data_IF_377742628664
#
_entry.id   IF_377742628664
#
_cell.length_a   1.000
_cell.length_b   1.000
_cell.length_c   1.000
_cell.angle_alpha   90.00
_cell.angle_beta   90.00
_cell.angle_gamma   90.00
#
_symmetry.space_group_name_H-M   'P 1'
#
loop_
_entity.id
_entity.type
_entity.pdbx_description
1 polymer ?
#
# COMPACT_ATOMS: atom_id res chain seq x y z
N UNK A 1 -2.35 27.04 -11.25
CA UNK A 1 -2.04 26.31 -12.73
C UNK A 1 -1.64 24.72 -11.72
N UNK A 2 -2.26 23.74 -11.88
CA UNK A 2 -2.33 22.51 -11.25
C UNK A 2 -2.05 21.66 -12.30
N UNK A 3 -0.92 20.85 -12.09
CA UNK A 3 -0.08 20.01 -12.52
C UNK A 3 -0.29 18.82 -12.27
N UNK A 4 -0.81 17.74 -12.98
CA UNK A 4 -0.84 16.41 -12.47
C UNK A 4 0.28 15.44 -13.36
N UNK A 5 0.56 14.03 -12.97
CA UNK A 5 1.59 13.60 -13.44
C UNK A 5 1.67 12.32 -13.55
N UNK A 6 1.31 11.51 -14.56
CA UNK A 6 0.85 9.82 -14.82
C UNK A 6 2.95 9.38 -14.98
N UNK A 7 3.34 8.60 -14.00
CA UNK A 7 4.55 7.92 -14.81
C UNK A 7 3.53 6.66 -14.91
N UNK A 8 4.52 5.81 -16.02
CA UNK A 8 3.64 4.67 -16.30
C UNK A 8 2.46 4.92 -17.20
N UNK A 9 2.18 5.84 -18.12
CA UNK A 9 1.14 6.38 -18.67
C UNK A 9 0.93 5.86 -19.58
N UNK A 10 1.70 5.22 -20.45
CA UNK A 10 1.30 4.14 -21.88
C UNK A 10 0.92 2.74 -21.42
N UNK A 11 1.24 2.31 -20.25
CA UNK A 11 0.37 0.88 -19.36
C UNK A 11 -1.14 0.79 -19.27
N UNK A 12 -1.23 -0.24 -19.43
CA UNK A 12 -2.72 -0.92 -19.40
C UNK A 12 -3.41 0.22 -18.08
N UNK A 13 -3.26 0.23 -16.95
CA UNK A 13 -3.59 1.13 -16.25
C UNK A 13 -3.30 2.61 -16.31
N UNK A 14 -2.23 3.04 -16.99
CA UNK A 14 -2.04 4.57 -17.30
C UNK A 14 -2.79 5.14 -18.11
N UNK A 15 -3.27 4.45 -19.07
CA UNK A 15 -4.11 5.11 -20.46
C UNK A 15 -5.36 5.76 -19.71
N UNK A 16 -5.99 4.44 -19.42
CA UNK A 16 -7.44 5.04 -18.96
C UNK A 16 -7.50 6.00 -17.57
N UNK A 17 -6.16 5.68 -16.41
CA UNK A 17 -6.29 6.79 -15.96
C UNK A 17 -6.31 8.21 -16.21
N UNK A 18 -4.93 8.08 -17.33
CA UNK A 18 -4.73 9.47 -17.79
C UNK A 18 -5.99 9.99 -18.36
N UNK A 19 -6.65 9.28 -19.31
CA UNK A 19 -7.93 9.71 -19.84
C UNK A 19 -9.42 10.13 -18.89
N UNK A 20 -9.37 9.77 -17.53
CA UNK A 20 -10.06 9.97 -16.24
C UNK A 20 -9.39 11.61 -15.54
N UNK A 21 -8.37 11.66 -15.64
CA UNK A 21 -7.58 13.13 -15.09
C UNK A 21 -7.78 13.76 -16.09
N UNK A 22 -7.49 13.40 -17.81
CA UNK A 22 -7.92 14.50 -18.27
C UNK A 22 -9.51 15.30 -18.64
N UNK A 23 -10.72 14.22 -17.62
CA UNK A 23 -11.93 15.12 -17.50
C UNK A 23 -12.12 15.44 -16.09
N UNK A 24 -10.88 15.57 -15.53
CA UNK A 24 -11.03 16.64 -13.84
C UNK A 24 -10.74 17.83 -14.79
N UNK A 25 -11.60 19.07 -13.92
CA UNK A 25 -11.54 20.48 -14.40
C UNK A 25 -10.70 20.96 -13.42
N UNK A 26 -10.15 20.04 -12.68
CA UNK A 26 -9.30 21.10 -10.77
C UNK A 26 -7.84 21.09 -12.00
N UNK A 27 -7.60 20.31 -12.89
CA UNK A 27 -6.26 19.63 -13.54
C UNK A 27 -5.95 20.75 -15.05
N UNK A 28 -4.96 21.51 -14.78
CA UNK A 28 -5.01 21.89 -16.08
C UNK A 28 -4.12 21.97 -17.10
N UNK A 29 -2.88 21.40 -16.24
CA UNK A 29 -1.69 20.59 -17.14
C UNK A 29 -1.43 18.76 -16.71
N UNK A 30 -1.56 17.73 -17.42
CA UNK A 30 -1.73 16.72 -17.34
C UNK A 30 -0.24 16.27 -18.16
N UNK A 31 0.92 15.91 -17.39
CA UNK A 31 2.37 15.32 -18.48
C UNK A 31 2.21 13.79 -17.90
N UNK A 32 2.42 12.91 -19.09
CA UNK A 32 2.32 11.55 -19.11
C UNK A 32 3.68 11.31 -19.61
N UNK A 33 4.77 10.53 -18.40
CA UNK A 33 5.60 9.97 -17.87
C UNK A 33 5.38 9.03 -18.82
N UNK A 34 6.34 7.74 -19.74
CA UNK A 34 6.97 6.67 -19.84
C UNK A 34 7.68 6.09 -20.63
N UNK A 35 8.49 5.02 -20.33
CA UNK A 35 9.90 4.65 -21.26
C UNK A 35 9.02 4.50 -22.60
N UNK A 36 7.74 4.04 -23.06
CA UNK A 36 7.79 4.06 -24.19
C UNK A 36 5.91 4.61 -24.80
N UNK A 37 5.81 5.16 -26.24
CA UNK A 37 4.52 5.64 -26.62
C UNK A 37 3.86 6.68 -25.96
N UNK A 38 4.26 7.63 -24.80
CA UNK A 38 3.36 8.63 -23.84
C UNK A 38 3.48 9.75 -25.26
N UNK A 39 4.09 10.07 -26.24
CA UNK A 39 3.86 11.33 -26.75
C UNK A 39 2.65 10.70 -27.66
N UNK A 40 2.47 9.50 -28.08
CA UNK A 40 1.41 9.47 -28.96
C UNK A 40 -0.30 8.95 -27.95
N UNK A 41 0.16 8.28 -26.51
CA UNK A 41 -1.08 8.70 -25.38
C UNK A 41 -1.53 10.13 -25.69
N UNK A 42 -0.48 10.86 -25.22
CA UNK A 42 -0.94 12.24 -25.17
C UNK A 42 -1.36 13.14 -26.21
N UNK A 43 -0.98 12.73 -27.37
CA UNK A 43 -2.09 13.21 -29.00
C UNK A 43 -2.71 12.98 -29.12
N UNK A 44 -3.27 11.60 -28.45
CA UNK A 44 -4.68 11.24 -28.52
C UNK A 44 -6.16 11.85 -27.11
N UNK A 45 -5.14 11.73 -26.52
CA UNK A 45 -6.25 12.75 -25.01
C UNK A 45 -6.29 14.19 -25.43
N UNK A 46 -5.06 14.62 -26.11
CA UNK A 46 -4.77 16.18 -26.49
C UNK A 46 -6.14 16.51 -27.46
N UNK A 47 -7.05 15.96 -28.06
CA UNK A 47 -8.06 15.83 -28.58
C UNK A 47 -9.28 16.31 -28.08
N UNK A 48 -9.45 15.52 -26.75
CA UNK A 48 -10.59 16.09 -25.98
C UNK A 48 -10.34 16.88 -25.52
N UNK A 49 -12.08 17.60 -25.61
CA UNK A 49 -12.76 19.12 -25.59
C UNK A 49 -12.40 19.51 -24.10
N UNK A 50 -11.49 19.36 -23.07
CA UNK A 50 -11.23 20.09 -22.02
C UNK A 50 -9.89 20.93 -21.68
N UNK A 51 -10.21 21.78 -20.91
CA UNK A 51 -9.27 22.78 -20.92
C UNK A 51 -7.97 22.16 -20.33
N UNK A 52 -7.13 20.83 -20.18
CA UNK A 52 -6.34 20.98 -19.09
C UNK A 52 -5.12 20.75 -20.48
N UNK A 53 -3.86 20.84 -20.48
CA UNK A 53 -3.10 20.67 -21.92
C UNK A 53 -2.44 19.43 -20.92
N UNK A 54 -2.12 18.31 -22.65
CA UNK A 54 -1.48 17.27 -22.31
C UNK A 54 -0.39 17.14 -23.04
N UNK A 55 0.88 16.87 -22.23
CA UNK A 55 1.84 16.60 -22.87
C UNK A 55 2.63 15.47 -22.78
N UNK A 56 3.35 14.46 -23.53
CA UNK A 56 3.81 12.92 -23.40
C UNK A 56 5.48 13.29 -23.21
N UNK A 57 6.09 12.85 -22.58
CA UNK A 57 7.19 12.91 -22.19
C UNK A 57 7.85 11.20 -22.30
N UNK A 58 9.27 11.01 -22.59
CA UNK A 58 10.01 10.15 -22.79
C UNK A 58 11.15 10.22 -21.88
N UNK A 59 12.19 8.66 -21.58
CA UNK A 59 13.87 9.51 -21.35
C UNK A 59 14.07 10.38 -21.80
N UNK A 60 14.65 10.25 -23.49
CA UNK A 60 15.23 11.22 -23.68
C UNK A 60 15.10 12.35 -23.28
N UNK A 61 16.10 13.39 -23.41
CA UNK A 61 16.01 14.74 -23.33
C UNK A 61 15.57 15.74 -21.48
N UNK A 62 15.94 14.74 -21.02
CA UNK A 62 15.59 15.08 -19.23
C UNK A 62 14.19 14.82 -19.65
N UNK A 63 13.49 13.74 -19.92
CA UNK A 63 11.48 13.63 -20.01
C UNK A 63 10.88 13.49 -18.49
N UNK A 64 11.54 13.15 -18.03
CA UNK A 64 11.78 12.61 -16.44
C UNK A 64 11.37 13.64 -15.84
N UNK A 65 12.20 14.55 -15.62
CA UNK A 65 12.33 15.82 -15.12
C UNK A 65 11.56 16.79 -15.66
N UNK A 66 11.17 16.92 -17.17
CA UNK A 66 10.28 17.77 -17.41
C UNK A 66 8.75 16.95 -17.16
N UNK A 67 8.48 16.40 -16.86
CA UNK A 67 7.19 15.43 -16.68
C UNK A 67 6.71 16.19 -15.28
N UNK A 68 8.02 15.62 -14.83
CA UNK A 68 7.87 16.02 -12.61
C UNK A 68 8.29 17.32 -12.61
N UNK A 69 8.75 18.26 -13.31
CA UNK A 69 8.70 19.97 -12.82
C UNK A 69 7.42 20.90 -12.72
N UNK A 70 7.80 21.31 -11.41
CA UNK A 70 6.15 21.69 -10.66
C UNK A 70 4.90 20.69 -10.96
N UNK A 71 5.30 19.55 -10.49
CA UNK A 71 4.26 19.05 -10.00
C UNK A 71 3.46 18.87 -8.91
N UNK A 72 1.99 19.02 -9.33
CA UNK A 72 0.85 19.48 -7.92
C UNK A 72 1.11 17.88 -7.54
N UNK A 73 0.53 16.74 -8.35
CA UNK A 73 0.01 15.57 -8.29
C UNK A 73 0.27 14.45 -8.90
N UNK A 74 1.26 13.71 -8.55
CA UNK A 74 2.10 12.47 -9.43
C UNK A 74 1.35 10.96 -8.83
N UNK A 75 0.67 10.40 -10.36
CA UNK A 75 0.30 8.70 -9.59
C UNK A 75 1.13 7.95 -10.30
N UNK A 76 1.68 7.21 -9.47
CA UNK A 76 2.61 6.04 -10.13
C UNK A 76 1.98 4.68 -10.53
N UNK A 77 1.18 4.52 -11.62
CA UNK A 77 0.75 2.98 -12.15
C UNK A 77 2.17 2.41 -12.69
N UNK A 78 3.24 2.74 -12.94
CA UNK A 78 4.25 2.02 -13.15
C UNK A 78 4.70 1.14 -12.76
N UNK A 79 4.74 0.07 -13.52
CA UNK A 79 5.14 -1.62 -12.93
C UNK A 79 5.19 -2.71 -13.88
N UNK A 80 5.75 -3.44 -13.78
CA UNK A 80 5.12 -4.70 -14.92
C UNK A 80 4.35 -5.93 -14.43
N UNK A 81 3.32 -5.89 -15.40
CA UNK A 81 2.26 -6.98 -14.91
C UNK A 81 3.07 -8.35 -14.26
N UNK A 82 2.14 -9.02 -13.66
CA UNK A 82 2.89 -10.78 -13.11
C UNK A 82 2.85 -11.47 -14.78
N UNK A 83 3.59 -12.25 -15.27
CA UNK A 83 3.80 -12.59 -16.23
C UNK A 83 4.25 -13.90 -16.03
N UNK A 84 3.60 -14.93 -16.57
CA UNK A 84 3.93 -16.82 -16.93
C UNK A 84 5.23 -16.99 -16.73
N UNK A 85 5.61 -17.38 -15.70
CA UNK A 85 6.95 -18.43 -15.57
C UNK A 85 7.68 -17.29 -14.48
N UNK A 86 7.21 -15.91 -14.17
CA UNK A 86 7.48 -15.06 -13.03
C UNK A 86 7.42 -15.51 -11.54
N UNK A 87 8.39 -15.62 -11.17
CA UNK A 87 8.21 -15.68 -9.31
C UNK A 87 7.58 -14.26 -9.28
N UNK A 88 7.39 -14.26 -7.56
CA UNK A 88 7.25 -13.00 -6.74
C UNK A 88 7.87 -12.25 -6.57
N UNK A 89 9.18 -12.74 -6.32
CA UNK A 89 10.22 -11.94 -5.79
C UNK A 89 11.05 -11.50 -7.38
N UNK A 90 11.10 -11.81 -8.17
CA UNK A 90 11.22 -11.32 -9.55
C UNK A 90 10.35 -10.40 -9.95
N UNK A 91 8.93 -10.18 -9.69
CA UNK A 91 8.47 -9.12 -9.42
C UNK A 91 8.35 -7.94 -8.96
N UNK A 92 8.80 -8.44 -7.52
CA UNK A 92 9.52 -7.04 -6.65
C UNK A 92 10.40 -6.59 -6.95
N UNK A 93 11.79 -7.69 -7.04
CA UNK A 93 12.66 -6.40 -7.42
C UNK A 93 12.50 -5.77 -8.92
N UNK A 94 11.84 -6.00 -9.63
CA UNK A 94 11.60 -5.25 -11.19
C UNK A 94 10.99 -4.41 -10.46
N UNK A 95 9.47 -4.35 -10.21
CA UNK A 95 9.01 -2.98 -9.80
C UNK A 95 9.68 -2.36 -8.33
N UNK A 96 10.21 -2.63 -7.71
CA UNK A 96 11.46 -1.83 -6.90
C UNK A 96 12.25 -1.23 -6.88
N UNK A 97 12.93 -1.71 -8.28
CA UNK A 97 13.93 -0.82 -9.23
C UNK A 97 12.83 0.59 -9.95
N UNK A 98 11.66 0.06 -10.06
CA UNK A 98 10.88 1.08 -11.23
C UNK A 98 10.96 2.12 -10.06
N UNK A 99 10.12 1.97 -9.14
CA UNK A 99 9.93 2.63 -8.08
C UNK A 99 10.80 3.74 -7.79
N UNK A 100 12.01 3.19 -7.16
CA UNK A 100 12.61 3.61 -6.59
C UNK A 100 13.61 4.84 -7.47
N UNK A 101 13.47 4.67 -8.75
CA UNK A 101 14.36 5.55 -10.20
C UNK A 101 13.65 6.51 -9.80
N UNK A 102 11.96 6.17 -10.14
CA UNK A 102 10.41 6.99 -10.34
C UNK A 102 11.10 8.13 -8.86
N UNK A 103 11.03 7.56 -7.84
CA UNK A 103 11.09 8.30 -6.78
C UNK A 103 12.33 9.01 -6.05
N UNK A 104 13.53 8.67 -6.85
CA UNK A 104 14.84 9.20 -6.62
C UNK A 104 14.28 11.07 -8.25
N UNK A 105 13.94 10.59 -9.13
CA UNK A 105 13.19 11.71 -9.64
C UNK A 105 12.37 12.66 -9.08
N UNK A 106 11.44 12.04 -8.53
CA UNK A 106 10.66 12.97 -6.97
C UNK A 106 11.10 13.47 -6.50
N UNK A 107 12.18 13.44 -5.81
CA UNK A 107 12.69 13.61 -4.87
C UNK A 107 13.50 15.25 -5.21
N UNK A 108 14.08 14.83 -6.71
CA UNK A 108 14.92 15.82 -7.18
C UNK A 108 13.92 16.79 -7.87
N UNK A 109 13.27 16.83 -8.14
CA UNK A 109 12.20 17.45 -9.02
C UNK A 109 10.82 17.99 -9.13
N UNK A 110 10.31 17.44 -7.96
CA UNK A 110 9.24 17.82 -7.55
C UNK A 110 8.71 17.06 -6.08
N UNK A 111 9.87 17.46 -5.20
CA UNK A 111 9.51 16.88 -3.35
C UNK A 111 8.46 17.31 -3.06
N UNK A 112 7.38 18.32 -3.14
CA UNK A 112 6.51 18.63 -2.96
C UNK A 112 5.38 18.21 -3.51
N UNK A 113 5.49 17.44 -4.07
CA UNK A 113 3.75 16.70 -4.79
C UNK A 113 3.32 15.75 -4.10
N UNK A 114 1.79 15.67 -4.10
CA UNK A 114 1.26 14.75 -3.84
C UNK A 114 1.65 13.37 -4.44
N UNK A 115 1.56 12.22 -3.70
CA UNK A 115 2.22 11.16 -4.32
C UNK A 115 1.44 10.02 -4.09
N UNK A 116 1.00 9.41 -4.66
CA UNK A 116 0.16 8.47 -5.06
C UNK A 116 0.18 6.83 -5.71
N UNK A 117 0.71 6.36 -4.80
CA UNK A 117 1.47 4.54 -5.78
C UNK A 117 0.16 3.62 -5.84
N UNK A 118 0.24 3.16 -7.09
CA UNK A 118 -0.44 2.17 -7.64
C UNK A 118 0.48 1.15 -7.86
N UNK A 119 1.29 0.99 -8.08
CA UNK A 119 2.76 0.07 -8.72
C UNK A 119 2.86 -0.60 -7.37
N UNK A 120 2.31 -2.11 -8.03
CA UNK A 120 2.16 -3.27 -7.08
C UNK A 120 3.82 -4.03 -6.43
N UNK A 121 4.06 -4.04 -5.18
CA UNK A 121 2.84 -4.65 -4.42
C UNK A 121 2.98 -2.95 -3.33
N UNK A 122 2.00 -2.67 -3.44
CA UNK A 122 1.44 -1.36 -2.71
C UNK A 122 2.23 -1.43 -1.03
N UNK A 123 1.89 -2.28 -0.53
CA UNK A 123 2.91 -2.70 0.90
C UNK A 123 4.03 -2.72 0.94
N UNK A 124 5.07 -2.69 -0.34
CA UNK A 124 6.51 -2.64 -0.26
C UNK A 124 7.03 -1.37 -0.73
N UNK A 125 5.77 -1.34 -1.99
CA UNK A 125 6.70 0.34 -3.14
C UNK A 125 6.37 1.35 -2.29
N UNK A 126 5.41 1.50 -1.30
CA UNK A 126 5.30 2.87 -0.46
C UNK A 126 6.49 3.41 0.72
N UNK A 127 6.79 2.18 1.47
CA UNK A 127 8.19 2.05 2.25
C UNK A 127 9.61 2.38 0.87
N UNK A 128 9.41 1.90 -0.10
CA UNK A 128 10.57 2.12 -0.80
C UNK A 128 10.61 3.55 -1.20
N UNK A 129 9.49 3.96 -1.70
CA UNK A 129 9.88 5.48 -2.53
C UNK A 129 9.85 6.60 -0.49
N UNK A 130 9.45 6.05 0.52
CA UNK A 130 9.44 7.09 2.20
C UNK A 130 11.40 6.71 1.75
N UNK A 131 11.40 5.48 1.85
CA UNK A 131 13.16 5.47 2.08
C UNK A 131 13.68 6.33 1.08
N UNK A 132 13.56 6.57 -0.42
CA UNK A 132 14.24 7.45 -1.15
C UNK A 132 14.53 8.56 -0.77
N UNK A 133 13.00 9.07 -0.45
CA UNK A 133 12.80 10.41 -0.36
C UNK A 133 13.45 10.54 1.02
N UNK A 134 13.20 10.14 2.06
CA UNK A 134 14.18 10.09 3.09
C UNK A 134 15.47 9.91 2.91
N UNK A 135 16.53 9.69 2.44
CA UNK A 135 17.41 9.69 1.55
C UNK A 135 17.88 10.56 1.19
N UNK A 136 17.07 11.95 0.39
CA UNK A 136 17.29 13.14 0.21
C UNK A 136 16.45 14.11 0.90
N UNK A 137 16.24 13.30 2.12
CA UNK A 137 15.86 15.18 3.22
C UNK A 137 14.42 15.59 3.22
N UNK A 138 13.74 15.32 2.42
CA UNK A 138 12.45 15.70 1.35
C UNK A 138 11.59 14.80 1.56
N UNK A 139 11.29 13.58 2.73
CA UNK A 139 10.03 13.13 2.82
C UNK A 139 8.97 13.29 3.80
N UNK A 140 8.41 13.74 3.14
CA UNK A 140 6.74 14.10 4.10
C UNK A 140 5.75 13.26 4.10
N UNK A 141 5.90 12.38 5.47
CA UNK A 141 5.00 11.66 5.88
C UNK A 141 3.14 11.85 5.23
N UNK A 142 2.64 12.76 5.16
CA UNK A 142 1.69 13.62 5.04
C UNK A 142 0.99 13.64 3.22
N UNK A 143 2.27 13.55 2.43
CA UNK A 143 2.26 13.31 1.17
C UNK A 143 2.56 12.47 -0.37
N UNK A 144 2.64 10.93 0.91
CA UNK A 144 2.85 9.65 0.59
C UNK A 144 1.87 8.79 0.16
N UNK A 145 1.06 8.39 -0.48
CA UNK A 145 -0.20 7.82 -0.64
C UNK A 145 -0.37 6.47 -1.50
N UNK A 146 -0.44 5.07 -0.40
CA UNK A 146 -0.46 3.81 -1.34
C UNK A 146 -2.10 3.69 -1.30
N UNK A 147 -2.65 3.85 -3.08
CA UNK A 147 -4.13 3.48 -3.31
C UNK A 147 -4.59 2.49 -3.29
N UNK A 148 -5.33 2.21 -1.89
CA UNK A 148 -6.28 0.96 -1.77
C UNK A 148 -7.56 1.10 -1.65
N UNK A 149 -7.72 2.24 -3.04
CA UNK A 149 -9.29 2.66 -2.96
C UNK A 149 -9.94 1.77 -3.46
N UNK A 150 -9.14 0.65 -4.70
CA UNK A 150 -9.72 -0.49 -5.36
C UNK A 150 -10.47 -1.41 -4.46
N UNK A 151 -9.86 -1.58 -2.85
CA UNK A 151 -10.80 -2.95 -2.26
C UNK A 151 -11.79 -2.59 -1.68
N UNK A 152 -11.77 -0.79 -1.74
CA UNK A 152 -13.07 0.08 -1.36
C UNK A 152 -14.06 -0.48 -2.55
N UNK A 153 -14.10 -0.07 -3.67
CA UNK A 153 -14.72 -0.01 -4.72
C UNK A 153 -15.08 -1.96 -4.43
N UNK A 154 -14.07 -2.39 -4.92
CA UNK A 154 -14.67 -3.85 -4.81
C UNK A 154 -15.59 -4.12 -3.30
N UNK A 155 -15.41 -4.01 -1.99
CA UNK A 155 -16.10 -4.15 -1.15
C UNK A 155 -17.43 -3.68 -1.53
N UNK A 156 -17.55 -2.72 -1.46
CA UNK A 156 -19.33 -1.76 -1.79
C UNK A 156 -19.04 -2.78 -2.65
N UNK A 157 -19.10 -2.77 -3.57
CA UNK A 157 -19.61 -3.32 -5.46
C UNK A 157 -20.67 -4.86 -4.74
N UNK A 158 -19.38 -6.08 -4.17
CA UNK A 158 -19.41 -7.02 -3.40
C UNK A 158 -20.46 -7.48 -2.64
N UNK A 159 -20.47 -6.41 -1.29
CA UNK A 159 -21.86 -6.29 -0.74
C UNK A 159 -23.11 -5.93 -0.79
N UNK A 160 -22.82 -4.50 -1.47
CA UNK A 160 -24.04 -4.19 -2.32
C UNK A 160 -24.91 -5.35 -3.02
N UNK A 161 -23.95 -6.35 -3.28
CA UNK A 161 -25.06 -7.77 -4.23
C UNK A 161 -25.81 -8.68 -3.03
N UNK A 162 -24.94 -8.89 -1.97
CA UNK A 162 -25.61 -9.47 -1.04
C UNK A 162 -26.99 -8.24 0.13
N UNK A 163 -26.67 -7.66 -0.04
CA UNK A 163 -27.30 -6.05 0.84
C UNK A 163 -28.73 -5.46 -0.12
N UNK A 164 -28.70 -6.57 -1.46
CA UNK A 164 -29.30 -5.76 -2.62
C UNK A 164 -29.75 -3.88 -2.27
N UNK A 165 -28.42 -3.64 -2.33
CA UNK A 165 -28.39 -1.68 -2.07
C UNK A 165 -27.66 -1.17 -3.21
N UNK A 166 -27.76 -0.30 -3.38
CA UNK A 166 -27.14 0.46 -4.73
C UNK A 166 -25.40 0.42 -4.44
N UNK A 167 -24.64 0.09 -5.07
CA UNK A 167 -23.19 0.29 -5.03
C UNK A 167 -22.39 1.59 -4.55
N UNK A 168 -23.22 2.50 -5.39
CA UNK A 168 -22.87 4.02 -5.13
C UNK A 168 -22.94 4.69 -3.55
N UNK A 169 -24.63 4.04 -2.92
CA UNK A 169 -24.50 4.21 -1.51
C UNK A 169 -23.65 3.43 -0.94
N UNK A 170 -23.23 2.13 -1.16
CA UNK A 170 -22.68 1.51 -0.10
C UNK A 170 -21.48 1.49 0.56
N UNK A 171 -20.67 1.56 1.88
CA UNK A 171 -19.20 2.28 2.13
C UNK A 171 -19.16 0.93 3.27
N UNK A 172 -18.21 0.34 2.71
CA UNK A 172 -17.65 -0.47 3.37
C UNK A 172 -16.08 -0.23 3.93
N UNK A 173 -15.76 -0.09 5.31
CA UNK A 173 -14.64 0.09 5.29
C UNK A 173 -13.33 -0.82 5.23
N UNK A 174 -12.49 -0.63 4.95
CA UNK A 174 -11.12 -1.47 4.11
C UNK A 174 -10.16 -1.02 4.91
N UNK A 175 -9.04 -1.81 6.18
CA UNK A 175 -8.00 -1.19 6.60
C UNK A 175 -7.07 -2.63 6.19
N UNK A 176 -5.67 -2.23 6.63
CA UNK A 176 -4.92 -3.32 6.84
C UNK A 176 -3.69 -2.73 5.57
N UNK A 177 -3.57 -3.62 4.86
CA UNK A 177 -2.96 -3.51 3.17
C UNK A 177 -3.84 -4.10 1.64
N UNK A 178 -2.81 -4.20 0.73
CA UNK A 178 -3.22 -4.19 -0.15
C UNK A 178 -2.83 -5.23 -0.57
N UNK A 179 -2.81 -6.70 -0.08
CA UNK A 179 -2.15 -7.85 -0.57
C UNK A 179 -3.01 -8.94 -0.25
N UNK A 180 -3.95 -9.75 -0.35
CA UNK A 180 -4.68 -11.09 -0.29
C UNK A 180 -4.81 -10.55 1.33
N UNK A 181 -4.69 -12.10 2.12
CA UNK A 181 -4.98 -11.28 3.61
C UNK A 181 -4.59 -10.19 4.43
N UNK A 182 -4.00 -9.69 3.54
CA UNK A 182 -3.63 -8.26 4.29
C UNK A 182 -4.43 -6.87 4.16
N UNK A 183 -5.58 -7.39 3.24
CA UNK A 183 -7.04 -6.75 3.26
C UNK A 183 -7.79 -6.51 3.80
N UNK A 184 -8.47 -5.89 4.90
CA UNK A 184 -9.34 -6.48 5.88
C UNK A 184 -10.82 -5.64 6.13
N UNK A 185 -11.59 -6.10 5.22
CA UNK A 185 -13.05 -5.36 4.86
C UNK A 185 -13.81 -5.48 6.34
N UNK A 186 -14.21 -4.43 7.03
CA UNK A 186 -15.02 -3.92 8.41
C UNK A 186 -16.21 -4.16 8.12
N UNK A 187 -16.78 -5.30 7.49
CA UNK A 187 -17.88 -5.70 7.22
C UNK A 187 -19.17 -5.24 8.28
N UNK A 188 -18.61 -5.35 9.39
CA UNK A 188 -19.42 -5.41 10.27
C UNK A 188 -19.86 -3.47 10.30
N UNK A 189 -18.94 -2.63 10.21
CA UNK A 189 -19.24 -1.34 10.05
C UNK A 189 -19.50 -0.90 8.15
N UNK A 190 -20.25 -1.60 8.00
CA UNK A 190 -21.06 -1.56 6.49
C UNK A 190 -21.82 0.17 6.96
N UNK A 191 -22.29 0.39 5.78
CA UNK A 191 -23.62 1.83 5.48
C UNK A 191 -24.02 1.83 3.97
N UNK A 192 -24.90 2.01 4.33
CA UNK A 192 -26.09 1.50 5.38
C UNK A 192 -26.32 0.39 6.17
N UNK A 193 -26.30 0.34 7.22
CA UNK A 193 -26.16 -1.14 8.10
C UNK A 193 -27.12 -2.64 7.40
N UNK A 194 -26.15 -3.36 7.38
CA UNK A 194 -26.63 -4.58 7.22
C UNK A 194 -25.87 -5.59 7.77
N UNK A 195 -26.94 -6.37 7.73
CA UNK A 195 -26.55 -7.28 9.16
C UNK A 195 -26.08 -9.14 8.25
N UNK A 196 -24.86 -9.70 8.16
CA UNK A 196 -24.75 -10.52 7.09
C UNK A 196 -24.79 -12.01 8.28
N UNK A 197 -24.93 -13.28 7.78
CA UNK A 197 -24.72 -13.82 8.38
C UNK A 197 -23.00 -14.67 8.38
N UNK A 198 -22.70 -15.90 8.88
CA UNK A 198 -21.25 -16.47 8.96
C UNK A 198 -20.23 -16.73 7.66
N UNK A 199 -21.49 -17.10 6.79
CA UNK A 199 -20.88 -17.86 5.62
C UNK A 199 -20.93 -16.77 4.78
N UNK A 200 -21.54 -15.48 4.34
CA UNK A 200 -21.73 -14.02 3.70
C UNK A 200 -20.23 -13.51 4.39
N UNK A 201 -20.42 -13.34 5.34
CA UNK A 201 -18.94 -12.74 5.89
C UNK A 201 -17.77 -13.29 5.81
N UNK A 202 -17.43 -14.59 5.66
CA UNK A 202 -16.78 -15.38 4.92
C UNK A 202 -16.44 -15.29 3.42
N UNK A 203 -17.46 -15.68 2.76
CA UNK A 203 -17.26 -15.52 1.27
C UNK A 203 -17.43 -14.45 0.71
N UNK A 204 -17.70 -12.99 1.51
CA UNK A 204 -17.33 -11.50 1.29
C UNK A 204 -16.03 -11.15 1.46
N UNK A 205 -15.40 -11.79 2.83
CA UNK A 205 -13.92 -11.52 3.00
C UNK A 205 -13.50 -11.69 2.26
N UNK A 206 -13.14 -12.90 1.66
CA UNK A 206 -12.72 -14.19 1.33
C UNK A 206 -12.48 -13.02 -0.67
N UNK A 207 -13.85 -12.94 -1.33
CA UNK A 207 -13.73 -12.59 -2.52
C UNK A 207 -13.28 -10.62 -2.90
N UNK A 208 -13.37 -9.80 -1.51
CA UNK A 208 -12.52 -8.79 -1.33
C UNK A 208 -11.31 -9.14 -0.96
N UNK A 209 -10.42 -9.83 -0.71
CA UNK A 209 -9.29 -10.17 -0.95
C UNK A 209 -8.35 -10.56 -1.94
N UNK A 210 -9.18 -11.67 -2.62
CA UNK A 210 -8.77 -12.04 -3.74
C UNK A 210 -9.42 -12.08 -5.14
N UNK A 211 -9.94 -10.31 -4.87
CA UNK A 211 -10.74 -10.12 -6.23
C UNK A 211 -9.66 -9.70 -7.27
N UNK A 212 -8.30 -9.51 -6.71
CA UNK A 212 -7.42 -9.44 -7.99
C UNK A 212 -6.85 -10.29 -8.54
N UNK A 213 -7.01 -11.76 -7.90
CA UNK A 213 -6.90 -12.95 -8.79
C UNK A 213 -8.22 -13.44 -9.94
N UNK A 214 -9.15 -13.25 -9.20
CA UNK A 214 -10.37 -13.18 -9.76
C UNK A 214 -10.64 -12.70 -11.41
N UNK A 215 -9.98 -11.24 -11.46
CA UNK A 215 -9.91 -10.84 -13.02
C UNK A 215 -8.69 -11.41 -13.85
N UNK A 216 -7.57 -11.94 -12.87
CA UNK A 216 -6.09 -12.34 -13.55
C UNK A 216 -6.63 -13.29 -13.98
N UNK A 217 -7.67 -14.46 -13.38
CA UNK A 217 -8.23 -15.74 -14.01
C UNK A 217 -9.17 -15.72 -14.99
N UNK A 218 -9.82 -14.28 -14.75
CA UNK A 218 -10.97 -14.08 -15.87
C UNK A 218 -10.00 -13.83 -16.90
N UNK A 219 -8.92 -12.69 -17.31
CA UNK A 219 -8.33 -12.57 -18.42
C UNK A 219 -7.39 -13.48 -18.83
N UNK A 220 -7.54 -14.69 -18.54
CA UNK A 220 -6.52 -15.89 -18.87
C UNK A 220 -5.00 -15.58 -18.44
N UNK A 221 -4.94 -15.22 -18.00
CA UNK A 221 -3.50 -14.93 -17.19
C UNK A 221 -2.82 -13.77 -17.70
N UNK A 222 -3.87 -13.02 -19.16
CA UNK A 222 -3.02 -11.51 -19.47
C UNK A 222 -3.03 -10.06 -18.89
N UNK A 223 -2.99 -10.46 -17.72
CA UNK A 223 -2.90 -9.40 -16.62
C UNK A 223 -4.13 -9.15 -15.86
N UNK A 224 -3.82 -7.94 -14.88
CA UNK A 224 -4.39 -8.04 -13.87
C UNK A 224 -5.50 -6.59 -14.21
N UNK A 225 -6.18 -6.40 -12.99
CA UNK A 225 -7.55 -5.08 -13.13
C UNK A 225 -6.66 -4.12 -13.90
N UNK A 226 -7.45 -3.56 -14.72
CA UNK A 226 -7.00 -2.26 -15.46
C UNK A 226 -7.63 -1.12 -15.05
N UNK A 227 -9.23 -1.00 -16.19
CA UNK A 227 -9.50 -0.06 -15.61
C UNK A 227 -10.28 0.06 -14.60
N UNK A 228 -10.61 -1.08 -13.79
CA UNK A 228 -11.61 -0.66 -12.43
C UNK A 228 -10.43 0.12 -11.80
N UNK A 229 -8.78 -0.22 -11.78
CA UNK A 229 -7.76 0.38 -11.11
C UNK A 229 -7.59 1.77 -11.54
N UNK A 230 -7.84 2.45 -12.74
CA UNK A 230 -8.01 3.67 -13.20
C UNK A 230 -8.72 4.50 -12.72
N UNK A 231 -10.22 3.84 -12.62
CA UNK A 231 -10.80 4.33 -11.98
C UNK A 231 -10.90 4.80 -10.54
N UNK A 232 -9.95 3.58 -9.90
CA UNK A 232 -10.10 3.74 -8.60
C UNK A 232 -9.14 5.21 -7.91
N UNK A 233 -7.85 4.91 -8.61
CA UNK A 233 -6.85 5.64 -8.61
C UNK A 233 -7.59 7.39 -9.23
N UNK A 234 -8.34 7.46 -10.08
CA UNK A 234 -8.69 8.57 -10.19
C UNK A 234 -9.60 9.30 -9.20
N UNK A 235 -10.27 8.32 -8.82
CA UNK A 235 -11.52 8.94 -7.52
C UNK A 235 -10.51 9.36 -6.75
N UNK A 236 -9.31 8.80 -6.23
CA UNK A 236 -8.64 8.78 -4.78
C UNK A 236 -7.86 10.11 -5.23
N UNK A 237 -7.45 10.27 -6.73
CA UNK A 237 -6.97 11.74 -7.20
C UNK A 237 -7.61 12.91 -7.22
N UNK A 238 -8.68 12.67 -7.32
CA UNK A 238 -9.98 13.65 -7.69
C UNK A 238 -10.02 14.03 -5.84
N UNK A 239 -10.42 13.14 -4.84
CA UNK A 239 -10.37 13.66 -3.67
C UNK A 239 -8.80 14.23 -3.29
N UNK A 240 -7.72 14.21 -3.25
CA UNK A 240 -6.70 14.65 -3.03
C UNK A 240 -6.93 16.15 -3.83
N UNK A 241 -7.21 16.48 -4.88
CA UNK A 241 -7.57 17.98 -5.84
C UNK A 241 -8.91 18.61 -5.03
N UNK A 242 -9.71 18.09 -4.89
CA UNK A 242 -10.74 18.52 -4.41
C UNK A 242 -10.37 18.99 -2.89
N UNK A 243 -9.71 18.91 -2.32
CA UNK A 243 -9.30 19.00 -0.74
C UNK A 243 -8.10 20.27 -0.79
N UNK A 244 -7.06 20.35 -1.81
CA UNK A 244 -5.98 20.53 -2.12
C UNK A 244 -6.06 21.62 -2.59
N UNK A 245 -6.81 21.43 -4.02
CA UNK A 245 -6.73 22.71 -5.14
C UNK A 245 -8.62 23.65 -4.49
N UNK A 246 -9.54 22.55 -4.38
CA UNK A 246 -11.03 23.49 -4.43
C UNK A 246 -10.88 23.57 -2.56
N UNK A 247 -10.47 23.18 -1.92
CA UNK A 247 -10.35 23.68 -0.62
C UNK A 247 -11.52 23.11 0.14
N UNK A 248 -12.20 21.63 -0.38
CA UNK A 248 -13.15 20.54 0.35
C UNK A 248 -12.46 20.50 1.54
N UNK A 249 -13.34 20.44 2.76
CA UNK A 249 -13.12 19.32 4.12
C UNK A 249 -14.09 18.18 3.98
N UNK A 250 -13.62 17.67 5.45
CA UNK A 250 -14.14 16.56 5.47
C UNK A 250 -14.19 15.42 4.39
N UNK A 251 -13.54 15.21 3.38
CA UNK A 251 -12.89 14.48 2.65
C UNK A 251 -12.16 13.25 3.45
N UNK A 252 -13.16 12.16 3.64
CA UNK A 252 -12.17 10.92 4.21
C UNK A 252 -11.87 9.93 2.96
N UNK A 253 -10.66 9.12 2.90
CA UNK A 253 -10.73 8.35 2.12
C UNK A 253 -9.33 7.16 2.67
N UNK A 254 -9.62 5.91 2.84
CA UNK A 254 -8.78 4.93 3.19
C UNK A 254 -7.96 5.18 2.14
N UNK A 255 -6.41 5.00 2.89
CA UNK A 255 -4.69 4.54 2.04
C UNK A 255 -3.91 4.37 2.76
N UNK A 256 -3.13 3.27 2.30
CA UNK A 256 -2.09 2.35 3.24
C UNK A 256 -0.78 4.17 3.13
N UNK A 257 -0.47 4.01 4.44
CA UNK A 257 0.56 5.63 4.60
C UNK A 257 1.35 5.41 5.72
N UNK A 258 2.54 5.94 5.49
CA UNK A 258 2.84 5.87 7.01
C UNK A 258 2.16 6.30 7.87
N UNK A 259 2.41 6.09 9.11
CA UNK A 259 1.79 6.58 10.41
C UNK A 259 2.42 7.30 11.36
N UNK A 260 3.45 7.54 10.94
CA UNK A 260 4.47 9.34 11.09
C UNK A 260 3.62 10.19 10.71
N UNK A 261 2.70 10.52 9.54
CA UNK A 261 1.93 11.43 9.51
C UNK A 261 1.21 11.92 10.16
N UNK A 262 0.43 11.05 11.40
CA UNK A 262 -0.22 11.59 12.36
C UNK A 262 0.37 11.55 13.55
N UNK A 263 0.96 12.07 14.24
CA UNK A 263 1.76 11.97 15.90
C UNK A 263 0.73 11.29 16.95
N UNK A 264 -0.80 11.73 16.57
CA UNK A 264 -1.54 11.25 17.79
C UNK A 264 -2.43 10.10 17.43
N UNK A 265 -3.12 10.26 16.08
CA UNK A 265 -4.04 9.11 15.44
C UNK A 265 -2.48 7.83 15.09
N UNK A 266 -1.48 8.12 14.74
CA UNK A 266 -0.87 7.58 13.94
C UNK A 266 -0.37 6.48 15.12
N UNK A 267 0.47 7.17 15.84
CA UNK A 267 0.67 6.33 17.43
C UNK A 267 -0.40 5.48 18.00
N UNK A 268 -1.87 5.82 17.82
CA UNK A 268 -3.12 5.14 18.79
C UNK A 268 -3.06 3.80 17.30
N UNK A 269 -3.38 4.00 15.62
CA UNK A 269 -2.96 2.91 15.00
C UNK A 269 -2.09 2.04 14.92
N UNK A 270 -0.79 2.74 15.79
CA UNK A 270 0.66 1.93 15.75
C UNK A 270 0.56 1.23 16.56
N UNK A 271 -0.26 1.14 18.05
CA UNK A 271 -0.32 0.18 19.35
C UNK A 271 -1.30 -0.42 18.66
N UNK A 272 -2.04 -0.30 18.09
CA UNK A 272 -3.61 -1.44 17.70
C UNK A 272 -3.22 -1.78 16.65
N UNK A 273 -2.08 -2.22 16.10
CA UNK A 273 -1.74 -3.02 14.61
C UNK A 273 -0.29 -3.82 15.28
N UNK A 274 0.18 -3.41 16.61
CA UNK A 274 1.38 -3.90 16.91
C UNK A 274 2.85 -3.54 16.30
N UNK A 275 3.01 -2.25 16.23
CA UNK A 275 4.21 -1.29 15.88
C UNK A 275 4.20 -1.58 14.80
N UNK A 276 3.23 -1.53 13.10
CA UNK A 276 3.79 -1.66 12.36
C UNK A 276 3.86 0.26 11.67
N UNK A 277 5.06 0.39 10.86
CA UNK A 277 5.49 2.14 10.37
C UNK A 277 4.46 2.29 9.22
N UNK A 278 3.51 1.32 8.91
CA UNK A 278 2.77 1.46 8.18
C UNK A 278 1.45 0.58 7.54
N UNK A 279 0.48 1.47 7.36
CA UNK A 279 -1.40 0.72 7.50
C UNK A 279 -2.46 1.30 6.70
N UNK A 280 -2.79 0.96 6.46
CA UNK A 280 -4.16 1.26 5.29
C UNK A 280 -4.92 1.64 6.25
N UNK A 281 -5.46 3.02 6.71
CA UNK A 281 -6.62 3.26 7.21
C UNK A 281 -7.53 4.82 7.02
N UNK A 282 -8.46 4.93 7.16
CA UNK A 282 -9.00 6.00 6.48
C UNK A 282 -8.43 7.54 7.13
N UNK A 283 -8.03 8.45 6.06
CA UNK A 283 -7.42 9.74 6.21
C UNK A 283 -8.74 10.90 6.28
N UNK A 284 -8.38 11.88 6.63
CA UNK A 284 -8.96 13.31 6.20
C UNK A 284 -8.20 14.02 5.81
N UNK A 285 -8.40 14.36 4.54
CA UNK A 285 -7.83 15.29 3.62
C UNK A 285 -7.92 16.25 3.58
N UNK A 286 -7.58 17.60 3.65
CA UNK A 286 -8.09 19.20 3.86
C UNK A 286 -6.89 20.11 3.45
N UNK A 287 -7.34 21.12 3.38
CA UNK A 287 -5.87 21.62 3.05
C UNK A 287 -5.81 23.11 4.81
N UNK A 288 -5.00 23.60 5.20
CA UNK A 288 -4.19 24.16 6.00
C UNK A 288 -2.98 24.65 6.14
N UNK A 289 -2.62 25.61 6.80
CA UNK A 289 -1.79 26.61 7.01
C UNK A 289 -0.90 26.33 7.80
N UNK A 290 -1.01 25.25 8.45
CA UNK A 290 -0.19 24.32 9.35
C UNK A 290 0.01 23.00 9.25
N UNK A 291 0.72 22.83 7.81
CA UNK A 291 1.01 21.23 8.12
C UNK A 291 0.39 20.11 8.86
N UNK A 292 -0.65 19.57 8.06
CA UNK A 292 -1.33 18.14 8.88
C UNK A 292 -2.90 17.88 8.29
N UNK A 293 -2.64 17.10 6.94
CA UNK A 293 -3.42 15.81 7.54
C UNK A 293 -3.87 15.39 8.77
N UNK A 294 -5.55 15.93 9.31
CA UNK A 294 -5.61 15.25 10.38
C UNK A 294 -5.86 13.51 10.01
N UNK A 295 -5.68 13.17 10.73
CA UNK A 295 -6.21 11.54 10.79
C UNK A 295 -6.73 12.17 12.13
N UNK A 296 -7.57 12.79 12.29
CA UNK A 296 -8.18 12.81 13.65
C UNK A 296 -9.71 12.42 13.65
N UNK A 297 -9.93 11.26 13.59
CA UNK A 297 -11.50 11.20 14.07
C UNK A 297 -11.44 9.35 13.16
N UNK A 298 -10.96 8.40 13.65
CA UNK A 298 -11.65 7.22 13.71
C UNK A 298 -11.18 5.93 14.62
N UNK A 299 -10.74 6.03 15.65
CA UNK A 299 -10.46 4.84 16.29
C UNK A 299 -11.29 5.04 17.87
N UNK A 300 -12.34 5.09 17.69
CA UNK A 300 -12.76 4.19 18.65
C UNK A 300 -13.42 2.99 18.17
N UNK A 301 -12.40 2.22 18.00
CA UNK A 301 -12.42 0.80 17.88
C UNK A 301 -12.35 0.13 19.12
N UNK A 302 -13.78 -0.15 19.43
CA UNK A 302 -13.91 -1.18 20.01
C UNK A 302 -13.52 -2.28 19.57
N UNK A 303 -12.05 -2.50 19.91
CA UNK A 303 -11.16 -3.48 19.85
C UNK A 303 -11.44 -4.92 20.66
N UNK A 304 -12.21 -5.04 21.10
CA UNK A 304 -12.74 -6.31 21.05
C UNK A 304 -12.79 -7.60 20.57
N UNK A 305 -11.56 -7.04 19.70
CA UNK A 305 -11.23 -8.53 18.77
C UNK A 305 -10.45 -9.06 19.49
N UNK A 306 -10.35 -10.16 20.02
CA UNK A 306 -9.74 -11.55 20.25
C UNK A 306 -9.59 -12.31 19.02
N UNK A 307 -9.22 -11.20 17.97
CA UNK A 307 -9.21 -12.17 16.96
C UNK A 307 -7.87 -12.99 17.27
N UNK A 308 -7.46 -14.20 16.52
CA UNK A 308 -6.30 -14.84 16.75
C UNK A 308 -5.52 -14.29 15.77
N UNK A 309 -4.97 -13.03 15.75
CA UNK A 309 -4.12 -12.19 14.86
C UNK A 309 -2.75 -13.04 14.90
N UNK A 310 -2.47 -13.20 16.74
CA UNK A 310 -1.47 -14.01 16.85
C UNK A 310 -0.84 -15.14 15.96
N UNK A 311 -1.96 -16.21 15.59
CA UNK A 311 -1.43 -17.03 14.87
C UNK A 311 -1.64 -16.81 13.21
N UNK A 312 -1.93 -15.65 12.65
CA UNK A 312 -1.57 -15.34 10.93
C UNK A 312 -0.93 -14.26 11.19
N UNK A 313 -0.42 -13.54 11.62
CA UNK A 313 0.83 -13.06 11.75
C UNK A 313 1.98 -13.56 12.00
N UNK A 314 2.01 -14.88 12.97
CA UNK A 314 3.17 -15.56 13.38
C UNK A 314 3.04 -16.49 11.65
N UNK A 315 2.08 -17.03 11.13
CA UNK A 315 2.49 -17.70 9.72
C UNK A 315 3.34 -16.58 8.62
N UNK A 316 2.95 -15.25 8.54
CA UNK A 316 3.59 -14.37 7.88
C UNK A 316 4.50 -13.98 8.41
N UNK A 317 5.18 -14.31 9.51
CA UNK A 317 6.69 -14.02 9.93
C UNK A 317 7.22 -15.56 10.18
N UNK A 318 6.71 -16.34 10.22
CA UNK A 318 7.10 -17.72 10.41
C UNK A 318 7.31 -19.10 9.36
N UNK A 319 7.07 -18.22 7.89
CA UNK A 319 7.71 -18.71 6.53
C UNK A 319 9.00 -18.80 7.05
N UNK A 320 9.75 -19.24 7.73
CA UNK A 320 11.20 -19.67 7.51
C UNK A 320 11.36 -21.03 6.47
N UNK A 321 11.78 -20.88 5.39
CA UNK A 321 12.34 -21.85 4.38
C UNK A 321 13.75 -22.07 4.78
N UNK A 322 14.40 -23.42 5.16
CA UNK A 322 15.41 -23.29 5.84
C UNK A 322 16.87 -23.12 5.17
N UNK A 323 17.14 -22.26 5.27
CA UNK A 323 18.46 -21.72 5.19
C UNK A 323 19.04 -20.29 5.98
N UNK A 324 20.14 -20.80 6.71
CA UNK A 324 20.55 -19.18 7.56
C UNK A 324 19.99 -19.76 8.90
N UNK A 325 21.33 -19.30 9.82
CA UNK A 325 21.29 -19.60 11.32
C UNK A 325 21.33 -17.93 11.92
N UNK A 326 21.12 -18.19 13.00
CA UNK A 326 20.58 -16.53 13.91
C UNK A 326 21.99 -15.85 14.07
N UNK A 327 21.54 -14.58 14.31
CA UNK A 327 22.75 -13.57 14.46
C UNK A 327 22.08 -12.18 14.60
N UNK A 328 21.40 -11.39 14.74
CA UNK A 328 20.85 -9.91 15.04
C UNK A 328 21.14 -9.18 13.25
N UNK A 329 19.86 -8.49 13.50
CA UNK A 329 19.04 -7.80 12.28
C UNK A 329 19.17 -6.55 11.95
N UNK A 330 18.94 -6.43 10.53
CA UNK A 330 18.54 -4.99 10.33
C UNK A 330 18.32 -5.75 8.34
N UNK A 331 17.41 -5.31 7.92
CA UNK A 331 17.34 -5.67 6.53
C UNK A 331 16.28 -6.82 5.91
N UNK A 332 16.04 -6.68 4.43
CA UNK A 332 16.33 -6.50 2.99
C UNK A 332 16.37 -5.33 2.44
N UNK A 333 17.12 -5.22 1.56
CA UNK A 333 18.30 -5.24 0.99
C UNK A 333 19.13 -3.98 0.57
N UNK A 334 21.01 -4.13 0.90
CA UNK A 334 21.51 -3.90 0.66
C UNK A 334 21.65 -3.40 -0.90
N UNK A 335 21.72 -2.42 -1.66
CA UNK A 335 21.91 -1.73 -2.82
C UNK A 335 23.47 -1.05 -2.56
N UNK A 336 24.48 -1.86 -3.08
CA UNK A 336 25.74 -0.68 -3.38
C UNK A 336 25.72 -0.57 -4.86
N UNK A 337 25.49 0.50 -5.30
CA UNK A 337 26.00 0.85 -6.64
C UNK A 337 27.14 1.38 -7.01
N UNK A 338 28.25 0.51 -7.05
CA UNK A 338 29.51 1.28 -7.25
C UNK A 338 30.25 0.83 -8.79
N UNK A 339 30.79 1.86 -9.54
CA UNK A 339 30.43 1.87 -11.15
C UNK A 339 31.82 1.50 -11.37
N UNK A 340 32.93 0.38 -11.01
CA UNK A 340 33.60 -0.55 -11.88
C UNK A 340 34.07 -1.89 -10.56
N UNK A 341 33.71 -3.25 -11.53
CA UNK A 341 34.27 -4.43 -11.29
C UNK A 341 33.60 -5.29 -11.54
N UNK A 342 34.05 -6.62 -12.24
CA UNK A 342 33.31 -7.94 -12.61
C UNK A 342 33.06 -8.46 -11.71
N UNK A 343 31.96 -9.19 -11.61
CA UNK A 343 31.39 -10.09 -10.86
C UNK A 343 31.60 -11.45 -11.21
N UNK A 344 32.61 -12.11 -10.41
CA UNK A 344 33.13 -13.68 -10.65
C UNK A 344 32.26 -14.19 -9.19
N UNK A 345 31.24 -15.45 -10.01
CA UNK A 345 30.20 -16.16 -9.41
C UNK A 345 31.32 -17.67 -8.93
N UNK A 346 31.66 -17.19 -7.62
CA UNK A 346 32.59 -19.25 -7.19
C UNK A 346 31.23 -19.54 -7.03
N UNK A 347 31.08 -21.07 -7.43
CA UNK A 347 30.34 -21.90 -6.67
C UNK A 347 30.47 -22.61 -5.92
N UNK A 348 30.32 -22.90 -4.59
CA UNK A 348 31.01 -24.35 -3.83
C UNK A 348 29.75 -25.22 -3.31
N UNK A 349 29.70 -26.03 -4.38
CA UNK A 349 29.41 -27.47 -4.07
C UNK A 349 29.89 -28.08 -2.84
N UNK A 350 28.98 -28.55 -2.24
CA UNK A 350 28.68 -29.87 -0.95
C UNK A 350 29.74 -30.29 -0.52
N UNK A 351 30.13 -30.90 0.16
CA UNK A 351 30.60 -32.30 1.39
C UNK A 351 30.47 -31.80 2.47
N UNK A 352 30.50 -33.18 3.24
CA UNK A 352 30.99 -33.84 4.65
C UNK A 352 29.61 -33.94 6.31
N UNK A 353 29.39 -35.00 6.27
CA UNK A 353 29.10 -35.86 7.61
C UNK A 353 29.84 -35.36 8.57
N UNK A 354 29.10 -35.55 9.64
CA UNK A 354 29.74 -36.01 11.25
C UNK A 354 28.61 -36.94 12.01
N UNK A 355 29.04 -37.93 12.65
CA UNK A 355 27.87 -38.65 13.64
C UNK A 355 27.73 -38.05 15.05
N UNK A 356 26.99 -38.60 15.61
CA UNK A 356 26.83 -38.44 17.14
C UNK A 356 27.56 -37.92 18.56
N UNK A 357 25.97 -37.16 19.41
CA UNK A 357 26.31 -37.91 20.66
C UNK A 357 25.32 -37.36 21.32
N UNK A 358 25.11 -38.18 22.94
CA UNK A 358 24.25 -38.43 22.97
C UNK A 358 24.61 -37.51 24.59
N UNK A 359 23.27 -36.62 25.30
CA UNK A 359 23.24 -37.04 27.08
C UNK A 359 22.17 -35.52 27.01
N UNK A 360 21.23 -36.06 28.19
CA UNK A 360 20.17 -35.37 29.01
C UNK A 360 19.94 -33.77 29.16
N UNK A 361 18.52 -34.08 29.24
CA UNK A 361 17.34 -33.20 29.91
C UNK A 361 18.02 -32.10 31.05
N UNK A 362 16.98 -31.01 31.09
CA UNK A 362 16.60 -29.88 31.74
C UNK A 362 16.45 -28.36 31.72
N UNK A 363 15.52 -28.49 30.59
CA UNK A 363 14.87 -26.55 30.50
C UNK A 363 13.62 -26.15 30.25
N UNK A 364 12.85 -27.26 30.68
CA UNK A 364 11.26 -26.70 29.93
C UNK A 364 10.18 -26.57 31.39
N UNK A 365 10.63 -26.46 32.48
CA UNK A 365 10.12 -26.03 33.93
C UNK A 365 10.58 -25.02 34.51
N UNK A 366 11.09 -23.70 33.82
CA UNK A 366 11.52 -22.14 34.34
C UNK A 366 10.53 -21.52 33.90
N UNK A 367 10.03 -21.40 32.44
CA UNK A 367 9.15 -20.12 32.11
C UNK A 367 7.76 -20.96 32.57
N UNK A 368 7.18 -21.83 32.76
CA UNK A 368 5.80 -22.21 33.49
C UNK A 368 5.19 -21.61 34.35
N UNK A 369 6.12 -21.73 35.45
CA UNK A 369 6.03 -20.96 36.55
C UNK A 369 6.10 -19.88 37.18
N UNK A 370 6.85 -18.83 36.52
CA UNK A 370 6.59 -17.39 36.52
C UNK A 370 5.50 -17.05 35.95
N UNK A 371 4.62 -17.18 35.11
CA UNK A 371 4.00 -16.83 34.51
C UNK A 371 2.14 -17.41 35.16
N UNK A 372 2.31 -18.31 35.78
CA UNK A 372 1.21 -18.98 36.94
C UNK A 372 1.23 -17.83 37.96
N UNK A 373 2.51 -17.94 38.71
CA UNK A 373 2.50 -17.00 39.27
C UNK A 373 2.23 -15.39 39.74
N UNK A 374 2.03 -14.82 38.42
CA UNK A 374 2.01 -13.73 37.75
C UNK A 374 0.07 -13.20 37.46
N UNK A 375 -0.37 -14.79 37.23
CA UNK A 375 -2.21 -14.61 36.92
C UNK A 375 -2.85 -14.95 38.49
N UNK A 376 -1.89 -15.55 38.97
CA UNK A 376 -2.83 -15.81 40.32
C UNK A 376 -2.92 -14.28 41.08
N UNK A 377 -1.46 -13.84 41.01
CA UNK A 377 -1.48 -12.43 41.63
C UNK A 377 -2.25 -11.48 41.02
N UNK A 378 -2.63 -11.31 40.08
CA UNK A 378 -3.49 -10.43 39.14
C UNK A 378 -4.98 -10.62 39.72
N UNK A 379 -4.94 -12.20 39.37
CA UNK A 379 -6.35 -12.63 39.90
C UNK A 379 -7.12 -12.53 41.49
N UNK A 380 -6.15 -12.35 42.51
CA UNK A 380 -6.40 -12.47 44.01
C UNK A 380 -6.82 -10.75 44.15
N UNK A 381 -5.54 -10.30 43.66
CA UNK A 381 -6.01 -8.85 43.71
C UNK A 381 -7.58 -8.13 43.18
N UNK A 382 -7.54 -8.34 42.11
CA UNK A 382 -9.45 -8.25 41.13
C UNK A 382 -9.96 -8.90 42.32
N UNK A 383 -10.08 -9.32 43.32
CA UNK A 383 -10.98 -9.60 43.74
C UNK A 383 -10.91 -9.48 45.82
N UNK A 384 -10.30 -8.61 45.78
CA UNK A 384 -9.97 -8.31 47.31
C UNK A 384 -9.72 -9.63 48.55
N UNK A 385 -9.43 -10.33 47.78
CA UNK A 385 -8.46 -11.53 48.92
C UNK A 385 -7.09 -11.41 49.74
N UNK A 386 -7.33 -10.57 50.84
CA UNK A 386 -5.74 -10.47 51.27
C UNK A 386 -5.52 -11.75 51.57
N UNK A 387 -4.07 -11.74 51.57
CA UNK A 387 -3.57 -13.46 51.31
C UNK A 387 -2.77 -13.83 53.11
N UNK A 388 -3.32 -14.89 53.77
CA UNK A 388 -2.40 -15.65 54.28
C UNK A 388 -1.33 -16.37 53.90
#
# INVERSE_FOLDING_TARGET
MVKAVVLGAAGGIGQPLSLLLKLNDAITELALYDIVNSPGVAADLSHINTPAKVTGYLPPNDGLKNALTNAHLIVIPAGVPRKPGMSRDDLFKINAGIVRDLATGIANYSPDAYVLVISNPVNSTVPIIAEVLKKHGVFNAKKVFGVTTLDIVRASTFTSSVSRADPREVRVPVVGGHSGVTIIPLLSQISPPHTFNQEEIESLTKRIQFGGDEVVKAKDGAGSATLSMAQAGARFATSILNATVKGESGIVEPSYVCLDADGVGGKQVRIAVNGLSYFSSNIELGKNERTSTKASHLLQMNLNFNLNIRNDTDKIISSNHPNFGHGFTVNWMNFEINSNTVIKLDYHKSHESYESHVIRHNKFFHAFGTLLRVIFRFYMASNGLNQI
#
